data_IF_129424276581
#
_entry.id   IF_129424276581
#
_cell.length_a   1.000
_cell.length_b   1.000
_cell.length_c   1.000
_cell.angle_alpha   90.00
_cell.angle_beta   90.00
_cell.angle_gamma   90.00
#
_symmetry.space_group_name_H-M   'P 1'
#
loop_
_entity.id
_entity.type
_entity.pdbx_description
1 polymer ?
#
# COMPACT_ATOMS: atom_id res chain seq x y z
N UNK A 1 47.18 22.17 38.88
CA UNK A 1 46.60 23.51 37.93
C UNK A 1 46.12 23.06 37.03
N UNK A 2 46.36 22.54 35.91
CA UNK A 2 46.46 22.26 34.36
C UNK A 2 45.11 21.14 34.05
N UNK A 3 44.93 20.00 34.82
CA UNK A 3 43.98 18.78 34.92
C UNK A 3 42.57 19.68 35.28
N UNK A 4 42.26 20.11 36.38
CA UNK A 4 41.28 20.75 36.98
C UNK A 4 40.53 21.80 35.67
N UNK A 5 41.22 22.45 35.48
CA UNK A 5 41.01 23.35 34.01
C UNK A 5 40.52 22.83 32.90
N UNK A 6 41.17 21.48 32.53
CA UNK A 6 41.04 20.90 31.50
C UNK A 6 39.64 20.52 31.52
N UNK A 7 39.11 20.09 32.84
CA UNK A 7 38.16 18.87 33.52
C UNK A 7 37.01 19.79 33.37
N UNK A 8 36.89 21.24 33.59
CA UNK A 8 36.06 21.85 33.71
C UNK A 8 35.82 22.62 32.46
N UNK A 9 36.86 22.44 31.69
CA UNK A 9 36.78 22.82 29.81
C UNK A 9 35.83 21.65 29.22
N UNK A 10 36.32 20.77 29.48
CA UNK A 10 35.86 19.03 28.71
C UNK A 10 34.07 19.97 29.40
N UNK A 11 33.71 19.97 30.40
CA UNK A 11 32.30 19.68 31.10
C UNK A 11 31.57 20.51 30.59
N UNK A 12 32.30 22.05 30.40
CA UNK A 12 31.57 23.59 29.59
C UNK A 12 30.88 22.88 28.26
N UNK A 13 31.59 21.92 27.59
CA UNK A 13 31.76 21.62 26.06
C UNK A 13 30.59 20.59 26.04
N UNK A 14 30.87 19.90 26.92
CA UNK A 14 29.65 18.63 27.08
C UNK A 14 28.16 18.97 26.94
N UNK A 15 28.45 20.20 27.89
CA UNK A 15 27.33 20.77 28.58
C UNK A 15 26.42 21.61 27.27
N UNK A 16 27.29 22.07 26.84
CA UNK A 16 27.20 23.26 25.68
C UNK A 16 26.71 22.24 24.51
N UNK A 17 27.32 20.95 24.22
CA UNK A 17 26.82 20.12 22.96
C UNK A 17 25.61 19.39 23.64
N UNK A 18 25.10 18.77 24.77
CA UNK A 18 23.94 18.42 25.32
C UNK A 18 23.19 19.49 24.97
N UNK A 19 22.80 20.43 25.23
CA UNK A 19 22.21 21.74 24.76
C UNK A 19 21.69 21.74 23.36
N UNK A 20 22.66 22.12 22.74
CA UNK A 20 22.52 21.92 21.20
C UNK A 20 21.80 21.19 20.51
N UNK A 21 22.21 19.51 21.09
CA UNK A 21 21.62 18.52 20.81
C UNK A 21 20.18 18.07 21.27
N UNK A 22 19.79 18.74 22.53
CA UNK A 22 18.31 18.47 22.93
C UNK A 22 17.79 19.79 22.27
N UNK A 23 18.41 20.81 21.84
CA UNK A 23 17.76 22.20 21.09
C UNK A 23 17.26 21.56 19.40
N UNK A 24 17.85 20.39 19.19
CA UNK A 24 18.15 20.38 17.69
C UNK A 24 16.87 19.16 17.26
N UNK A 25 16.78 18.17 18.46
CA UNK A 25 16.26 16.84 18.38
C UNK A 25 14.63 17.19 19.07
N UNK A 26 14.35 18.31 20.01
CA UNK A 26 13.36 18.38 20.51
C UNK A 26 12.41 19.51 20.01
N UNK A 27 12.66 20.06 18.32
CA UNK A 27 11.73 20.77 18.03
C UNK A 27 10.75 19.77 17.55
N UNK A 28 9.48 19.58 18.62
CA UNK A 28 8.32 19.38 17.84
C UNK A 28 7.94 19.28 16.59
N UNK A 29 7.53 18.29 15.95
CA UNK A 29 7.30 18.02 14.29
C UNK A 29 6.17 17.23 14.62
N UNK A 30 5.69 17.88 13.59
CA UNK A 30 4.36 17.16 12.70
C UNK A 30 4.60 15.87 12.32
N UNK A 31 4.46 14.51 12.72
CA UNK A 31 4.43 13.60 12.11
C UNK A 31 3.74 13.06 11.18
N UNK A 32 4.10 13.23 9.85
CA UNK A 32 3.41 12.66 9.04
C UNK A 32 2.99 10.96 8.87
N UNK A 33 1.95 10.58 8.73
CA UNK A 33 1.57 8.94 8.87
C UNK A 33 1.04 8.74 7.15
N UNK A 34 0.67 9.46 6.62
CA UNK A 34 0.29 8.95 4.93
C UNK A 34 -0.01 10.20 4.55
N UNK A 35 0.14 10.36 2.92
CA UNK A 35 0.33 11.44 2.11
C UNK A 35 -0.75 10.83 1.14
N UNK A 36 -1.78 11.95 0.71
CA UNK A 36 -2.89 11.73 -0.17
C UNK A 36 -2.18 13.00 -1.42
N UNK A 37 -2.89 11.66 -3.08
CA UNK A 37 -2.45 12.79 -3.56
C UNK A 37 -3.50 12.04 -4.84
N UNK A 38 -3.69 13.48 -5.38
CA UNK A 38 -4.59 13.55 -6.63
C UNK A 38 -4.36 14.26 -7.84
N UNK A 39 -4.90 14.32 -8.94
CA UNK A 39 -4.54 15.16 -10.10
C UNK A 39 -6.34 15.00 -10.33
N UNK A 40 -6.97 16.71 -10.41
CA UNK A 40 -7.88 16.77 -11.45
C UNK A 40 -7.57 17.41 -12.68
N UNK A 41 -7.69 17.74 -13.73
CA UNK A 41 -6.95 18.56 -14.77
C UNK A 41 -5.52 19.44 -14.61
N UNK A 42 -5.60 20.65 -14.53
CA UNK A 42 -4.15 20.90 -14.10
C UNK A 42 -3.75 21.14 -12.91
N UNK A 43 -4.94 20.69 -11.84
CA UNK A 43 -4.36 20.82 -10.59
C UNK A 43 -4.20 19.51 -9.55
N UNK A 44 -3.00 19.04 -8.57
CA UNK A 44 -3.26 18.75 -8.01
C UNK A 44 -3.10 19.09 -6.67
N UNK A 45 -3.76 17.46 -6.02
CA UNK A 45 -4.15 18.00 -4.60
C UNK A 45 -3.17 17.04 -4.18
N UNK A 46 -2.62 17.86 -2.79
CA UNK A 46 -1.49 16.90 -2.01
C UNK A 46 -2.49 16.92 -0.63
N UNK A 47 -2.94 15.58 0.34
CA UNK A 47 -3.02 15.94 1.41
C UNK A 47 -1.99 14.65 1.99
N UNK A 48 -2.03 15.77 3.71
CA UNK A 48 -0.98 15.67 4.70
C UNK A 48 -1.85 14.87 5.99
N UNK A 49 -1.99 13.73 6.24
CA UNK A 49 -2.74 12.99 7.20
C UNK A 49 -1.06 13.14 8.59
N UNK A 50 -1.51 13.42 9.25
CA UNK A 50 -0.06 13.84 10.82
C UNK A 50 -0.79 14.33 11.89
N UNK A 51 -0.08 13.89 12.68
CA UNK A 51 0.14 13.91 14.47
C UNK A 51 0.69 14.96 14.77
N UNK A 52 0.13 16.07 15.32
CA UNK A 52 0.62 17.13 16.16
C UNK A 52 1.15 16.67 17.31
N UNK A 53 2.50 17.25 18.00
CA UNK A 53 3.51 16.31 18.60
C UNK A 53 1.83 16.97 20.27
N UNK A 54 1.88 16.10 21.20
CA UNK A 54 1.15 16.41 22.50
C UNK A 54 2.46 16.82 23.13
N UNK A 55 2.79 17.83 24.31
CA UNK A 55 3.34 17.92 24.99
C UNK A 55 2.79 16.84 26.36
N UNK A 56 3.61 15.73 26.39
CA UNK A 56 3.70 14.74 27.62
C UNK A 56 5.41 14.37 27.56
N UNK A 57 5.14 14.52 29.14
CA UNK A 57 6.85 14.03 29.48
C UNK A 57 7.21 12.41 29.32
N UNK A 58 6.08 11.76 28.76
CA UNK A 58 6.29 10.03 28.50
C UNK A 58 5.87 9.70 27.08
N UNK A 59 6.69 9.30 26.26
CA UNK A 59 6.47 9.17 24.71
C UNK A 59 5.21 7.93 24.57
N UNK A 60 4.76 7.16 25.42
CA UNK A 60 3.79 6.23 25.65
C UNK A 60 2.16 7.03 25.98
N UNK A 61 1.92 8.15 26.23
CA UNK A 61 1.23 9.09 26.15
C UNK A 61 0.69 10.15 25.16
N UNK A 62 2.19 10.66 24.88
CA UNK A 62 1.41 11.56 23.37
C UNK A 62 0.84 10.87 21.68
N UNK A 63 -0.25 10.36 21.85
CA UNK A 63 -0.97 10.24 21.19
C UNK A 63 -1.90 11.32 20.14
N UNK A 64 -1.62 12.38 19.90
CA UNK A 64 -2.55 13.59 19.43
C UNK A 64 -3.15 13.13 18.63
N UNK A 65 -4.79 13.49 18.65
CA UNK A 65 -5.44 13.58 17.78
C UNK A 65 -4.94 13.60 15.75
N UNK A 66 -5.01 12.81 15.34
CA UNK A 66 -4.71 12.83 13.72
C UNK A 66 -5.87 13.91 13.37
N UNK A 67 -4.79 14.53 12.22
CA UNK A 67 -5.35 15.89 11.32
C UNK A 67 -5.09 15.44 9.90
N UNK A 68 -5.64 16.20 9.35
CA UNK A 68 -5.60 16.30 8.24
C UNK A 68 -5.27 17.31 7.24
N UNK A 69 -4.19 17.67 6.65
CA UNK A 69 -3.66 19.22 5.89
C UNK A 69 -4.12 18.93 4.27
N UNK A 70 -5.04 20.17 3.55
CA UNK A 70 -4.88 19.52 2.50
C UNK A 70 -4.16 20.88 1.54
N UNK A 71 -3.88 20.60 0.44
CA UNK A 71 -3.56 22.34 -0.66
C UNK A 71 -3.51 21.72 -1.93
N UNK A 72 -4.26 22.55 -3.05
CA UNK A 72 -3.95 22.24 -4.06
C UNK A 72 -3.07 23.65 -4.92
N UNK A 73 -2.36 22.94 -6.24
CA UNK A 73 -1.76 23.33 -6.81
C UNK A 73 -1.23 22.98 -8.27
N UNK A 74 -1.08 24.07 -9.24
CA UNK A 74 -0.22 23.54 -10.22
C UNK A 74 1.08 22.71 -10.95
N UNK A 75 1.46 22.70 -9.76
CA UNK A 75 2.31 21.31 -9.47
C UNK A 75 2.35 20.51 -8.23
N UNK A 76 2.88 19.22 -7.98
CA UNK A 76 3.36 18.55 -6.96
C UNK A 76 4.12 19.18 -5.59
N UNK A 77 5.21 19.99 -6.25
CA UNK A 77 5.97 20.78 -5.37
C UNK A 77 5.43 21.96 -4.67
N UNK A 78 5.28 22.43 -5.22
CA UNK A 78 3.77 23.65 -4.43
C UNK A 78 2.65 23.11 -3.67
N UNK A 79 2.23 22.05 -4.06
CA UNK A 79 1.14 21.44 -3.41
C UNK A 79 1.68 20.71 -2.04
N UNK A 80 3.05 20.24 -2.25
CA UNK A 80 3.72 19.67 -1.05
C UNK A 80 3.54 21.30 0.01
N UNK A 81 4.70 22.01 -0.47
CA UNK A 81 5.11 23.21 -0.02
C UNK A 81 3.87 23.62 0.46
N UNK A 82 3.04 23.87 0.17
CA UNK A 82 1.21 24.54 0.61
C UNK A 82 0.89 23.85 1.92
N UNK A 83 0.79 22.34 1.28
CA UNK A 83 0.16 21.58 2.99
C UNK A 83 1.16 21.46 3.83
N UNK A 84 2.32 21.96 3.99
CA UNK A 84 3.29 21.90 4.86
C UNK A 84 3.57 23.27 5.57
N UNK A 85 3.14 23.97 4.81
CA UNK A 85 2.93 25.33 5.36
C UNK A 85 1.59 25.26 6.49
N UNK A 86 1.04 24.87 6.23
CA UNK A 86 -0.34 24.64 6.75
C UNK A 86 -0.15 23.70 8.32
N UNK A 87 0.88 23.27 7.90
CA UNK A 87 0.77 22.18 9.34
C UNK A 87 1.29 23.20 10.49
N UNK A 88 1.03 22.91 12.07
CA UNK A 88 1.43 23.70 13.16
C UNK A 88 3.09 23.29 13.15
N UNK A 89 3.57 22.44 12.96
CA UNK A 89 5.18 22.61 13.27
C UNK A 89 5.58 21.98 11.65
N UNK A 90 7.22 21.82 11.64
CA UNK A 90 7.94 21.50 10.82
C UNK A 90 7.43 20.09 10.43
N UNK A 91 7.30 19.66 8.91
CA UNK A 91 6.61 18.25 8.95
C UNK A 91 7.96 17.13 9.18
N UNK A 92 7.97 16.10 9.11
CA UNK A 92 8.37 14.56 9.62
C UNK A 92 7.49 13.98 8.81
N UNK A 93 8.73 13.47 7.48
CA UNK A 93 7.92 11.96 6.96
C UNK A 93 8.68 11.00 7.32
N UNK A 94 9.34 10.70 8.77
CA UNK A 94 9.86 9.36 9.17
C UNK A 94 8.86 8.27 9.47
N UNK A 95 7.87 8.79 9.91
CA UNK A 95 6.48 7.81 9.92
C UNK A 95 5.26 7.74 8.63
N UNK A 96 5.58 8.11 7.53
CA UNK A 96 4.80 8.59 6.39
C UNK A 96 4.41 6.86 5.82
N UNK A 97 3.93 6.19 6.39
CA UNK A 97 3.60 4.84 5.96
C UNK A 97 3.30 4.54 4.95
N UNK A 98 2.06 5.03 4.49
CA UNK A 98 0.71 5.17 3.48
C UNK A 98 1.12 6.40 2.52
N UNK A 99 0.55 5.54 1.29
CA UNK A 99 0.07 6.69 0.32
C UNK A 99 -0.98 6.50 0.02
N UNK A 100 -1.93 7.33 -0.44
CA UNK A 100 -3.45 7.38 -1.10
C UNK A 100 -3.24 8.26 -2.13
N UNK A 101 -3.94 7.04 -2.94
CA UNK A 101 -4.10 7.84 -4.37
C UNK A 101 -5.44 7.95 -4.94
N UNK A 102 -5.88 8.37 -5.90
CA UNK A 102 -7.17 8.54 -6.02
C UNK A 102 -7.33 7.95 -7.87
N UNK A 103 -8.07 7.17 -7.61
CA UNK A 103 -8.13 5.94 -9.06
C UNK A 103 -7.78 6.21 -10.19
N UNK A 104 -7.89 7.83 -10.59
CA UNK A 104 -6.66 8.36 -11.92
C UNK A 104 -5.99 8.82 -11.59
N UNK A 105 -5.09 8.65 -10.68
CA UNK A 105 -3.87 9.30 -10.47
C UNK A 105 -2.88 9.05 -11.45
N UNK A 106 -2.09 9.52 -12.42
CA UNK A 106 -1.29 9.07 -13.29
C UNK A 106 0.12 8.42 -12.83
N UNK A 107 1.06 7.85 -13.93
CA UNK A 107 2.32 6.99 -13.65
C UNK A 107 3.22 8.66 -13.16
N UNK A 108 2.94 9.41 -14.30
CA UNK A 108 3.70 11.11 -14.02
C UNK A 108 3.59 10.80 -12.76
N UNK A 109 2.78 11.04 -12.15
CA UNK A 109 2.26 11.86 -10.79
C UNK A 109 2.90 10.82 -9.76
N UNK A 110 2.68 9.42 -9.70
CA UNK A 110 4.18 8.46 -8.88
C UNK A 110 5.07 8.64 -9.16
N UNK A 111 5.54 8.62 -10.50
CA UNK A 111 6.92 8.98 -10.97
C UNK A 111 7.99 10.06 -10.12
N UNK A 112 6.50 11.04 -10.24
CA UNK A 112 7.42 12.80 -9.55
C UNK A 112 7.41 12.53 -8.08
N UNK A 113 6.01 12.07 -7.30
CA UNK A 113 6.26 11.79 -6.03
C UNK A 113 7.32 10.94 -5.39
N UNK A 114 7.62 9.79 -6.00
CA UNK A 114 8.85 8.66 -5.88
C UNK A 114 10.13 9.56 -5.93
N UNK A 115 10.28 11.03 -7.01
CA UNK A 115 11.50 11.48 -6.92
C UNK A 115 11.46 12.18 -6.11
N UNK A 116 10.31 13.09 -5.63
CA UNK A 116 10.29 13.95 -4.62
C UNK A 116 10.97 13.33 -2.96
N UNK A 117 10.52 11.75 -3.34
CA UNK A 117 10.53 11.02 -2.11
C UNK A 117 12.08 11.17 -1.34
N UNK A 118 12.84 10.34 -2.99
CA UNK A 118 14.27 10.14 -3.34
C UNK A 118 15.22 11.29 -2.70
N UNK A 119 14.48 12.71 -3.41
CA UNK A 119 15.60 13.65 -3.17
C UNK A 119 15.18 14.53 -2.03
N UNK A 120 13.97 14.53 -1.48
CA UNK A 120 13.91 15.54 -0.46
C UNK A 120 13.29 15.42 0.64
N UNK A 121 13.35 13.85 1.14
CA UNK A 121 12.79 12.74 2.00
C UNK A 121 11.59 13.16 2.35
N UNK A 122 10.79 13.57 1.38
CA UNK A 122 8.64 13.53 1.52
C UNK A 122 8.42 12.42 1.59
N UNK A 123 8.49 11.48 2.25
CA UNK A 123 7.89 10.47 2.06
C UNK A 123 8.08 8.98 2.18
N UNK A 124 8.35 7.65 2.05
CA UNK A 124 8.96 6.36 1.92
C UNK A 124 8.75 5.89 0.62
N UNK A 125 9.54 5.64 0.14
CA UNK A 125 9.58 4.89 -1.17
C UNK A 125 9.06 3.13 -0.91
N UNK A 126 9.42 3.03 -0.04
CA UNK A 126 8.50 1.21 1.09
C UNK A 126 7.09 1.84 1.34
N UNK A 127 7.09 3.02 1.01
CA UNK A 127 4.90 3.35 1.71
C UNK A 127 4.16 2.46 1.02
N UNK A 128 3.06 2.41 1.98
CA UNK A 128 2.25 1.36 1.31
C UNK A 128 1.14 2.19 1.03
N UNK A 129 0.67 1.46 -0.70
CA UNK A 129 -0.57 2.25 -1.33
C UNK A 129 -1.61 1.58 -1.45
N UNK A 130 -2.69 2.85 -1.56
CA UNK A 130 -4.32 2.41 -1.52
C UNK A 130 -5.06 2.95 -2.47
N UNK A 131 -6.08 3.04 -2.97
CA UNK A 131 -6.92 4.05 -3.51
C UNK A 131 -7.48 4.57 -2.50
N UNK A 132 -7.99 5.98 -2.50
CA UNK A 132 -9.04 6.32 -1.33
C UNK A 132 -10.09 7.39 -2.31
N UNK A 133 -11.20 6.94 -2.43
CA UNK A 133 -12.06 7.48 -3.37
C UNK A 133 -13.34 8.41 -2.52
N UNK A 134 -13.26 9.63 -2.27
CA UNK A 134 -14.00 10.68 -1.86
C UNK A 134 -15.37 10.91 -3.02
N UNK A 135 -16.15 10.74 -2.07
CA UNK A 135 -17.43 11.92 -2.79
C UNK A 135 -17.09 13.03 -3.25
N UNK A 136 -17.52 13.90 -4.23
CA UNK A 136 -17.48 14.94 -4.70
C UNK A 136 -17.80 15.98 -3.60
N UNK A 137 -16.80 17.47 -3.88
CA UNK A 137 -17.47 18.04 -1.87
C UNK A 137 -16.88 17.67 -0.67
N UNK A 138 -16.53 15.96 -0.92
CA UNK A 138 -16.24 15.27 1.01
C UNK A 138 -15.25 16.36 1.18
N UNK A 139 -13.98 16.56 0.61
CA UNK A 139 -13.03 17.37 1.37
C UNK A 139 -13.62 18.77 1.53
N UNK A 140 -14.53 19.27 0.77
CA UNK A 140 -15.10 20.66 1.11
C UNK A 140 -16.10 20.75 2.67
N UNK A 141 -16.80 19.40 2.69
CA UNK A 141 -17.71 19.32 4.17
C UNK A 141 -16.89 18.70 5.39
N UNK A 142 -15.25 18.37 5.18
CA UNK A 142 -14.73 18.10 6.54
C UNK A 142 -14.73 19.56 7.41
N UNK A 143 -15.28 19.36 8.01
CA UNK A 143 -15.27 20.14 9.37
C UNK A 143 -14.14 20.51 10.34
N UNK A 144 -13.16 21.85 10.15
CA UNK A 144 -12.02 21.77 11.31
C UNK A 144 -12.02 21.42 12.73
N UNK A 145 -13.07 21.45 13.24
CA UNK A 145 -13.57 21.32 14.61
C UNK A 145 -13.70 19.71 15.53
N UNK A 146 -13.93 18.87 14.33
CA UNK A 146 -13.85 17.66 15.17
C UNK A 146 -13.78 16.76 14.12
N UNK A 147 -12.31 16.11 13.19
CA UNK A 147 -12.25 15.50 12.45
C UNK A 147 -11.66 14.13 13.05
N UNK A 148 -13.15 13.52 12.99
CA UNK A 148 -12.78 11.78 13.28
C UNK A 148 -12.32 10.92 12.57
N UNK A 149 -12.55 11.62 11.16
CA UNK A 149 -12.00 10.57 9.42
C UNK A 149 -10.79 10.77 9.67
N UNK A 150 -9.74 11.47 10.16
CA UNK A 150 -8.55 11.36 9.60
C UNK A 150 -8.01 9.84 10.53
N UNK A 151 -8.25 9.56 12.04
CA UNK A 151 -8.44 8.76 12.92
C UNK A 151 -8.57 7.45 12.51
N UNK A 152 -10.41 7.57 11.69
CA UNK A 152 -10.54 6.38 11.21
C UNK A 152 -9.92 5.70 9.94
N UNK A 153 -9.20 6.79 9.46
CA UNK A 153 -8.97 6.47 8.25
C UNK A 153 -7.55 6.17 8.63
N UNK A 154 -6.66 6.13 9.65
CA UNK A 154 -5.16 6.02 9.78
C UNK A 154 -5.70 4.33 10.29
N UNK A 155 -6.69 4.06 11.10
CA UNK A 155 -6.96 2.50 11.63
C UNK A 155 -7.05 1.87 10.74
N UNK A 156 -8.27 2.30 9.55
CA UNK A 156 -8.12 1.08 8.53
C UNK A 156 -6.86 0.90 7.90
N UNK A 157 -6.24 1.94 7.43
CA UNK A 157 -5.12 1.88 6.68
C UNK A 157 -4.14 1.11 7.68
N UNK A 158 -4.04 0.82 9.01
CA UNK A 158 -3.56 -0.11 9.82
C UNK A 158 -3.96 -1.57 9.63
N UNK A 159 -5.65 -1.75 9.86
CA UNK A 159 -5.99 -3.00 9.68
C UNK A 159 -5.93 -3.80 8.27
N UNK A 160 -6.10 -2.84 6.64
CA UNK A 160 -6.12 -3.61 5.85
C UNK A 160 -4.38 -3.45 5.04
N UNK A 161 -3.47 -3.27 6.15
CA UNK A 161 -1.96 -3.12 5.43
C UNK A 161 -1.75 -3.89 4.86
N UNK A 162 -1.82 -5.05 5.10
CA UNK A 162 -1.48 -6.60 4.38
C UNK A 162 -1.40 -6.65 3.39
N UNK A 163 -2.46 -5.87 2.64
CA UNK A 163 -2.61 -6.06 1.42
C UNK A 163 -2.52 -4.86 0.37
N UNK A 164 -1.65 -3.70 0.74
CA UNK A 164 -1.11 -3.07 0.06
C UNK A 164 -0.15 -3.56 -0.29
N UNK A 165 0.53 -2.98 -2.06
CA UNK A 165 0.99 -2.64 -2.67
C UNK A 165 2.73 -1.95 -2.20
N UNK A 166 3.65 -1.64 -2.21
CA UNK A 166 4.34 -0.91 -2.12
C UNK A 166 4.77 0.56 -3.07
N UNK A 167 5.19 1.51 -2.94
CA UNK A 167 4.96 2.64 -4.11
C UNK A 167 6.11 2.32 -4.95
N UNK A 168 7.70 1.81 -4.31
CA UNK A 168 8.87 1.28 -5.51
C UNK A 168 7.97 0.25 -6.71
N UNK A 169 7.20 -0.70 -6.36
CA UNK A 169 6.77 -1.87 -6.94
C UNK A 169 5.47 -1.07 -8.38
N UNK A 170 5.17 0.37 -8.18
CA UNK A 170 4.28 0.64 -9.07
C UNK A 170 4.78 0.73 -11.11
N UNK A 171 5.60 0.04 -11.25
CA UNK A 171 5.79 0.27 -12.60
C UNK A 171 5.67 -1.37 -12.94
N UNK A 172 5.29 -2.05 -12.11
CA UNK A 172 5.26 -3.74 -12.32
C UNK A 172 3.78 -3.69 -12.65
N UNK A 173 2.87 -2.83 -12.23
CA UNK A 173 1.31 -2.68 -12.15
C UNK A 173 0.78 -3.45 -10.58
N UNK A 174 -0.40 -2.79 -9.90
CA UNK A 174 -0.84 -3.31 -8.82
C UNK A 174 -1.34 -3.34 -8.51
N UNK A 175 -2.18 -4.09 -7.30
CA UNK A 175 -3.49 -4.48 -7.15
C UNK A 175 -3.89 -3.63 -5.38
N UNK A 176 -4.29 -2.28 -5.67
CA UNK A 176 -4.42 -1.29 -4.90
C UNK A 176 -5.79 -2.09 -3.65
N UNK A 177 -6.02 -1.93 -2.31
CA UNK A 177 -7.32 -1.82 -1.72
C UNK A 177 -8.01 -0.21 -2.29
N UNK A 178 -9.00 -0.49 -2.15
CA UNK A 178 -10.28 0.76 -2.66
C UNK A 178 -10.36 1.26 -1.06
N UNK A 179 -10.72 2.57 -0.59
CA UNK A 179 -10.75 2.71 0.73
C UNK A 179 -12.45 3.52 -0.22
N UNK A 180 -13.47 3.72 0.64
CA UNK A 180 -14.07 4.53 -0.04
C UNK A 180 -14.50 5.46 1.16
N UNK A 181 -14.75 6.88 0.75
CA UNK A 181 -14.75 7.64 2.08
C UNK A 181 -16.34 8.59 1.92
N UNK A 182 -17.39 8.38 2.79
CA UNK A 182 -18.71 8.83 2.77
C UNK A 182 -19.02 9.79 3.98
N UNK A 183 -19.59 10.92 4.03
CA UNK A 183 -20.30 11.47 5.41
C UNK A 183 -19.41 11.20 6.63
N UNK A 184 -17.86 11.85 6.70
CA UNK A 184 -17.14 11.43 7.67
C UNK A 184 -16.90 10.02 8.21
N UNK A 185 -17.12 9.26 7.31
CA UNK A 185 -17.05 7.85 7.61
C UNK A 185 -16.16 6.96 5.88
N UNK A 186 -15.16 6.29 6.80
CA UNK A 186 -14.46 5.20 5.61
C UNK A 186 -14.65 3.98 6.02
N UNK A 187 -14.88 2.81 4.98
CA UNK A 187 -14.64 1.38 4.92
C UNK A 187 -14.09 0.98 3.36
N UNK A 188 -13.32 -0.22 3.51
CA UNK A 188 -12.95 -0.75 2.41
C UNK A 188 -13.68 -1.32 1.58
N UNK A 189 -13.72 -1.08 0.76
CA UNK A 189 -14.52 -1.81 -0.33
C UNK A 189 -14.46 -3.34 -0.41
N UNK A 190 -15.32 -3.99 -0.80
CA UNK A 190 -15.03 -5.15 -1.57
C UNK A 190 -14.20 -5.16 -2.72
N UNK A 191 -14.22 -4.29 -3.48
CA UNK A 191 -13.59 -4.19 -5.13
C UNK A 191 -11.92 -4.11 -4.93
N UNK A 192 -11.34 -4.11 -5.68
CA UNK A 192 -9.93 -3.37 -5.76
C UNK A 192 -9.49 -2.81 -7.41
N UNK A 193 -8.52 -2.01 -7.40
CA UNK A 193 -8.04 -1.17 -8.26
C UNK A 193 -6.93 -2.28 -8.74
N UNK A 194 -7.41 -2.76 -9.95
CA UNK A 194 -5.88 -2.74 -10.25
C UNK A 194 -5.13 -1.57 -11.40
N UNK A 195 -4.22 -0.91 -10.43
CA UNK A 195 -3.43 -0.38 -11.36
C UNK A 195 -2.30 0.01 -12.13
N UNK A 196 -2.47 0.39 -13.00
CA UNK A 196 -1.36 0.21 -14.38
C UNK A 196 -1.14 1.88 -14.64
N UNK A 197 0.33 1.54 -15.51
CA UNK A 197 0.65 2.60 -16.10
C UNK A 197 0.20 3.23 -16.66
N UNK A 198 -0.68 2.52 -17.80
CA UNK A 198 -1.45 2.82 -19.16
C UNK A 198 -3.21 3.11 -18.85
N UNK A 199 -3.72 2.19 -17.59
CA UNK A 199 -4.88 2.10 -17.30
C UNK A 199 -5.32 1.82 -15.95
N UNK A 200 -6.68 2.05 -15.24
CA UNK A 200 -6.79 1.14 -14.06
C UNK A 200 -8.07 0.53 -14.45
N UNK A 201 -7.98 -0.44 -13.66
CA UNK A 201 -9.21 -1.48 -13.79
C UNK A 201 -9.82 -2.02 -12.35
N UNK A 202 -11.32 -1.91 -12.31
CA UNK A 202 -11.83 -2.04 -10.98
C UNK A 202 -12.39 -3.37 -10.98
N UNK A 203 -11.85 -4.40 -10.15
CA UNK A 203 -12.01 -5.95 -9.98
C UNK A 203 -13.32 -6.06 -9.01
N UNK A 204 -14.14 -6.56 -9.42
CA UNK A 204 -15.12 -7.57 -8.68
C UNK A 204 -14.24 -8.00 -7.33
N UNK A 205 -15.02 -8.24 -6.21
CA UNK A 205 -14.72 -8.70 -4.99
C UNK A 205 -14.43 -10.17 -4.76
N UNK A 206 -14.86 -11.34 -6.07
CA UNK A 206 -14.83 -12.44 -5.88
C UNK A 206 -12.88 -12.77 -6.82
N UNK A 207 -12.53 -11.81 -8.28
CA UNK A 207 -11.88 -11.55 -8.47
C UNK A 207 -10.56 -11.35 -7.89
N UNK A 208 -10.76 -9.88 -7.34
CA UNK A 208 -9.69 -9.17 -6.61
C UNK A 208 -9.20 -10.16 -5.77
N UNK A 209 -10.29 -11.39 -4.69
CA UNK A 209 -9.73 -12.01 -3.55
C UNK A 209 -8.57 -13.12 -4.19
N UNK A 210 -9.09 -13.61 -5.27
CA UNK A 210 -8.25 -14.16 -6.15
C UNK A 210 -7.36 -13.77 -6.75
N UNK A 211 -6.89 -12.89 -7.06
CA UNK A 211 -5.99 -12.28 -7.46
C UNK A 211 -4.79 -11.62 -5.91
N UNK A 212 -5.60 -11.48 -4.77
CA UNK A 212 -4.71 -11.05 -3.91
C UNK A 212 -4.09 -12.58 -3.70
N UNK A 213 -4.68 -13.67 -3.54
CA UNK A 213 -4.21 -14.89 -3.13
C UNK A 213 -3.25 -15.12 -4.13
N UNK A 214 -3.25 -15.10 -5.47
CA UNK A 214 -2.31 -15.42 -6.25
C UNK A 214 -0.75 -15.25 -6.52
N UNK A 215 -1.28 -13.72 -5.70
CA UNK A 215 -0.34 -12.55 -6.05
C UNK A 215 0.92 -12.69 -4.67
N UNK A 216 -0.04 -13.49 -3.63
CA UNK A 216 0.49 -14.01 -2.14
C UNK A 216 0.84 -12.80 -1.53
N UNK A 217 -0.25 -12.14 -1.38
CA UNK A 217 -0.75 -10.65 -0.35
C UNK A 217 -1.16 -11.04 0.74
N UNK A 218 -0.73 -10.36 1.63
CA UNK A 218 -0.64 -10.59 2.87
C UNK A 218 -2.11 -10.65 3.74
N UNK A 219 -2.56 -10.94 4.71
CA UNK A 219 -3.68 -11.10 5.33
C UNK A 219 -4.40 -12.55 5.27
N UNK A 220 -5.84 -12.77 5.39
CA UNK A 220 -6.28 -13.76 5.74
C UNK A 220 -7.22 -13.24 4.62
N UNK A 221 -7.11 -14.75 3.84
CA UNK A 221 -8.13 -14.44 2.24
C UNK A 221 -9.72 -15.79 2.72
N UNK A 222 -10.32 -15.31 2.34
CA UNK A 222 -12.13 -15.59 2.56
C UNK A 222 -12.73 -15.87 1.05
N UNK A 223 -12.98 -17.35 1.24
CA UNK A 223 -13.74 -18.14 -0.28
C UNK A 223 -14.65 -18.44 0.37
N UNK A 224 -16.35 -18.49 -0.56
CA UNK A 224 -17.27 -19.44 0.00
C UNK A 224 -17.23 -20.22 -1.13
N UNK A 225 -16.78 -21.20 -0.50
CA UNK A 225 -17.04 -22.57 -1.42
C UNK A 225 -17.39 -24.11 -1.19
N UNK A 226 -18.26 -24.57 -1.89
CA UNK A 226 -19.61 -25.26 -1.63
C UNK A 226 -20.64 -25.14 -0.92
N UNK A 227 -20.67 -23.83 -0.50
CA UNK A 227 -21.77 -22.94 0.48
C UNK A 227 -21.42 -22.97 1.82
N UNK A 228 -19.94 -22.67 1.90
CA UNK A 228 -19.27 -23.21 3.34
C UNK A 228 -17.76 -21.73 3.04
N UNK A 229 -17.83 -21.02 4.42
CA UNK A 229 -16.66 -20.47 4.02
C UNK A 229 -15.36 -21.10 4.17
N UNK A 230 -14.04 -20.85 3.40
CA UNK A 230 -12.96 -21.51 3.46
C UNK A 230 -12.21 -20.36 3.80
N UNK A 231 -11.18 -20.14 4.92
CA UNK A 231 -10.28 -19.17 4.97
C UNK A 231 -8.43 -20.23 4.71
N UNK A 232 -7.82 -19.08 3.87
CA UNK A 232 -6.19 -18.74 4.09
C UNK A 232 -5.80 -17.68 4.09
N UNK A 233 -4.61 -18.76 5.74
CA UNK A 233 -3.97 -17.59 6.32
C UNK A 233 -2.94 -17.58 5.53
N UNK A 234 -2.12 -18.15 4.37
CA UNK A 234 -1.06 -17.90 4.16
C UNK A 234 -1.38 -19.07 2.62
N UNK A 235 -0.38 -18.64 1.64
CA UNK A 235 -0.48 -19.38 0.41
C UNK A 235 1.11 -19.10 -0.32
N UNK A 236 1.52 -20.05 -0.68
CA UNK A 236 2.54 -20.19 -1.47
C UNK A 236 2.13 -20.44 -2.88
N UNK A 237 2.35 -19.59 -3.75
CA UNK A 237 2.00 -19.84 -5.33
C UNK A 237 3.24 -20.29 -5.65
N UNK A 238 3.47 -21.67 -6.68
CA UNK A 238 4.86 -22.11 -7.38
C UNK A 238 4.50 -22.24 -8.88
N UNK A 239 4.77 -21.71 -9.52
CA UNK A 239 4.19 -21.71 -11.28
C UNK A 239 5.14 -22.44 -12.06
N UNK A 240 4.91 -23.77 -12.70
CA UNK A 240 5.34 -24.76 -13.30
C UNK A 240 5.66 -24.40 -14.75
N UNK A 241 6.35 -24.11 -16.14
CA UNK A 241 5.73 -24.44 -16.99
C UNK A 241 6.10 -25.40 -17.98
N UNK A 242 5.80 -25.93 -18.90
CA UNK A 242 6.36 -27.45 -19.67
C UNK A 242 5.28 -26.65 -21.05
N UNK A 243 6.78 -26.85 -22.39
CA UNK A 243 6.05 -25.97 -23.67
C UNK A 243 4.65 -25.33 -23.33
N UNK A 244 3.48 -25.88 -23.96
CA UNK A 244 2.70 -24.55 -23.90
C UNK A 244 1.51 -24.89 -22.54
N UNK A 245 2.52 -25.40 -21.44
CA UNK A 245 1.66 -25.64 -20.80
C UNK A 245 2.03 -24.94 -19.45
N UNK A 246 1.00 -24.40 -18.23
CA UNK A 246 1.20 -23.98 -17.21
C UNK A 246 0.59 -24.39 -16.24
N UNK A 247 1.00 -25.15 -14.87
CA UNK A 247 0.94 -25.30 -13.67
C UNK A 247 1.03 -24.49 -12.87
N UNK A 248 -0.09 -24.28 -11.66
CA UNK A 248 0.31 -23.60 -10.71
C UNK A 248 -0.46 -24.41 -9.21
N UNK A 249 0.93 -24.82 -8.38
CA UNK A 249 0.77 -24.93 -7.63
C UNK A 249 0.27 -23.96 -5.95
N UNK A 250 -0.42 -24.39 -5.38
CA UNK A 250 -1.41 -23.51 -4.51
C UNK A 250 -0.99 -24.51 -2.88
N UNK A 251 0.06 -24.20 -2.38
CA UNK A 251 -0.17 -24.74 -0.83
C UNK A 251 -0.28 -23.80 0.22
N UNK A 252 -1.42 -23.88 0.98
CA UNK A 252 -2.46 -23.23 1.56
C UNK A 252 -2.31 -23.51 3.00
N UNK A 253 -2.45 -22.89 3.71
CA UNK A 253 -2.66 -23.11 5.47
C UNK A 253 -3.99 -22.19 5.41
N UNK A 254 -4.83 -22.96 5.84
CA UNK A 254 -5.96 -22.44 7.01
C UNK A 254 -6.19 -21.63 8.15
N UNK A 255 -6.68 -20.78 8.87
CA UNK A 255 -7.21 -20.31 10.05
C UNK A 255 -6.74 -21.11 11.17
N UNK A 256 -6.67 -20.76 12.17
CA UNK A 256 -6.76 -21.75 13.19
C UNK A 256 -8.47 -22.09 13.27
N UNK A 257 -8.43 -22.86 13.78
CA UNK A 257 -9.94 -23.81 14.52
C UNK A 257 -11.01 -23.25 13.19
N UNK A 258 -10.20 -23.64 12.49
CA UNK A 258 -11.57 -23.60 10.97
C UNK A 258 -11.20 -25.24 10.58
N UNK A 259 -12.24 -25.41 9.76
CA UNK A 259 -12.40 -26.99 9.63
C UNK A 259 -11.39 -27.20 8.08
N UNK A 260 -10.90 -28.59 8.29
CA UNK A 260 -10.27 -29.03 7.17
C UNK A 260 -11.28 -28.74 5.49
N UNK A 261 -10.71 -27.89 4.49
CA UNK A 261 -11.44 -27.81 3.41
C UNK A 261 -11.47 -29.40 2.83
N UNK A 262 -12.66 -29.36 1.93
CA UNK A 262 -13.05 -31.06 1.42
C UNK A 262 -12.01 -30.99 0.34
N UNK A 263 -12.32 -32.22 -0.91
CA UNK A 263 -11.86 -32.39 -1.67
C UNK A 263 -12.30 -31.33 -3.06
N UNK A 264 -13.58 -31.41 -2.92
CA UNK A 264 -14.72 -30.26 -3.51
C UNK A 264 -14.22 -29.24 -3.41
N UNK A 265 -14.10 -28.49 -2.19
CA UNK A 265 -13.66 -26.85 -2.09
C UNK A 265 -12.76 -26.70 -2.47
N UNK A 266 -11.49 -27.83 -1.90
CA UNK A 266 -10.11 -27.59 -2.93
C UNK A 266 -10.11 -27.31 -4.78
N UNK A 267 -10.81 -28.55 -5.03
CA UNK A 267 -10.91 -28.49 -6.65
C UNK A 267 -11.79 -26.87 -7.17
N UNK A 268 -13.28 -26.70 -6.35
CA UNK A 268 -13.59 -25.32 -6.55
C UNK A 268 -12.52 -24.20 -6.62
N UNK A 269 -11.81 -24.32 -5.91
CA UNK A 269 -10.89 -23.06 -5.53
C UNK A 269 -9.78 -23.03 -6.18
N UNK A 270 -9.24 -24.33 -7.23
CA UNK A 270 -8.45 -24.50 -8.28
C UNK A 270 -8.91 -24.01 -9.39
N UNK A 271 -10.25 -24.22 -9.97
CA UNK A 271 -11.06 -23.84 -10.95
C UNK A 271 -10.86 -22.53 -10.76
N UNK A 272 -11.10 -21.71 -9.88
CA UNK A 272 -11.35 -20.36 -9.72
C UNK A 272 -9.95 -19.46 -10.25
N UNK A 273 -8.99 -19.77 -9.44
CA UNK A 273 -7.42 -19.54 -9.98
C UNK A 273 -6.99 -19.51 -11.22
N UNK A 274 -7.78 -20.94 -11.73
CA UNK A 274 -7.38 -21.09 -13.19
C UNK A 274 -8.51 -20.23 -14.05
N UNK A 275 -9.24 -20.01 -13.57
CA UNK A 275 -10.00 -18.48 -14.38
C UNK A 275 -10.15 -17.28 -14.15
N UNK A 276 -9.57 -17.20 -13.22
CA UNK A 276 -8.95 -15.65 -12.61
C UNK A 276 -7.92 -15.31 -13.62
N UNK A 277 -6.57 -16.40 -13.74
CA UNK A 277 -5.47 -16.24 -14.74
C UNK A 277 -6.12 -16.39 -16.20
N UNK A 278 -6.50 -16.90 -16.11
CA UNK A 278 -7.00 -16.67 -17.73
C UNK A 278 -7.72 -15.94 -18.22
N UNK A 279 -9.07 -15.44 -17.51
CA UNK A 279 -9.44 -13.98 -17.40
C UNK A 279 -8.25 -12.70 -17.41
N UNK A 280 -7.36 -12.96 -16.86
CA UNK A 280 -6.49 -11.38 -16.71
C UNK A 280 -5.61 -11.47 -18.18
N UNK A 281 -5.36 -12.83 -18.61
CA UNK A 281 -4.67 -13.38 -19.83
C UNK A 281 -5.19 -12.74 -21.00
N UNK A 282 -6.61 -12.55 -21.24
CA UNK A 282 -7.39 -12.46 -22.23
C UNK A 282 -7.22 -10.70 -22.11
N UNK A 283 -7.28 -10.37 -21.17
CA UNK A 283 -7.11 -8.50 -20.79
C UNK A 283 -5.59 -8.20 -21.40
N UNK A 284 -4.66 -9.33 -21.79
CA UNK A 284 -3.28 -8.42 -21.75
C UNK A 284 -2.41 -8.71 -20.25
N UNK A 285 -3.13 -9.21 -19.58
CA UNK A 285 -2.35 -8.87 -17.78
C UNK A 285 -1.50 -10.40 -17.55
N UNK A 286 -0.37 -9.91 -17.59
CA UNK A 286 0.51 -11.45 -16.63
C UNK A 286 0.76 -11.38 -15.38
N UNK A 287 -0.74 -11.95 -14.75
CA UNK A 287 -0.33 -11.87 -13.36
C UNK A 287 0.10 -12.87 -12.31
N UNK A 288 0.74 -14.06 -12.88
CA UNK A 288 1.11 -14.84 -12.64
C UNK A 288 2.57 -14.79 -12.93
N UNK A 289 2.95 -14.18 -13.84
CA UNK A 289 4.34 -13.45 -14.29
C UNK A 289 4.88 -14.96 -15.31
N UNK A 290 3.84 -15.91 -15.79
CA UNK A 290 4.55 -16.95 -16.75
C UNK A 290 5.45 -15.95 -18.13
N UNK A 291 5.45 -14.83 -18.62
CA UNK A 291 6.47 -14.26 -19.91
C UNK A 291 8.03 -13.66 -19.25
N UNK A 292 7.53 -13.51 -18.14
CA UNK A 292 9.01 -13.58 -17.19
C UNK A 292 9.70 -14.37 -16.94
N UNK A 293 8.47 -15.77 -16.60
CA UNK A 293 9.34 -17.04 -16.22
C UNK A 293 9.80 -17.80 -17.54
N UNK A 294 8.91 -17.51 -18.94
CA UNK A 294 9.46 -18.20 -19.99
C UNK A 294 10.54 -17.71 -20.58
N UNK A 295 11.47 -16.54 -20.17
CA UNK A 295 11.97 -15.47 -20.34
C UNK A 295 13.31 -16.48 -19.47
N UNK A 296 13.13 -16.77 -18.16
CA UNK A 296 14.27 -16.96 -17.51
C UNK A 296 14.82 -18.59 -18.20
N UNK A 297 13.48 -19.13 -18.46
CA UNK A 297 13.87 -20.79 -19.04
C UNK A 297 14.29 -21.06 -20.19
N UNK A 298 14.20 -19.46 -21.43
CA UNK A 298 14.46 -19.80 -22.96
C UNK A 298 15.53 -18.74 -23.05
N UNK A 299 15.75 -17.76 -22.30
CA UNK A 299 16.02 -16.24 -22.62
C UNK A 299 15.29 -15.08 -23.12
N UNK A 300 16.20 -14.00 -22.35
CA UNK A 300 15.25 -12.93 -22.99
C UNK A 300 15.70 -13.17 -24.66
N UNK A 301 14.21 -12.29 -25.26
CA UNK A 301 13.89 -12.05 -26.60
C UNK A 301 13.68 -13.29 -27.51
N UNK A 302 13.85 -14.76 -26.71
CA UNK A 302 13.56 -15.90 -26.56
C UNK A 302 12.04 -16.45 -25.87
N UNK A 303 11.30 -15.75 -25.44
CA UNK A 303 10.18 -16.44 -24.86
C UNK A 303 8.84 -16.68 -25.71
N UNK A 304 8.83 -18.38 -25.86
CA UNK A 304 7.26 -19.18 -26.36
C UNK A 304 6.16 -18.39 -25.78
N UNK A 305 6.00 -17.94 -24.31
CA UNK A 305 5.06 -17.38 -23.82
C UNK A 305 4.91 -15.76 -23.53
N UNK A 306 4.12 -15.44 -24.30
CA UNK A 306 3.91 -13.91 -24.16
C UNK A 306 2.28 -13.56 -24.05
N UNK A 307 2.11 -12.54 -23.23
CA UNK A 307 0.66 -12.01 -23.47
C UNK A 307 -0.37 -11.68 -24.91
N UNK A 308 0.41 -11.52 -25.87
CA UNK A 308 -0.12 -11.55 -27.36
C UNK A 308 -0.49 -12.82 -28.04
N UNK A 309 0.34 -13.94 -27.05
CA UNK A 309 -0.31 -15.40 -27.59
C UNK A 309 -1.35 -15.83 -26.65
N UNK A 310 -2.05 -16.78 -27.36
CA UNK A 310 -3.36 -17.52 -26.50
C UNK A 310 -2.75 -17.76 -24.95
N UNK A 311 -3.55 -17.97 -24.73
CA UNK A 311 -3.15 -18.54 -23.45
C UNK A 311 -2.33 -19.88 -22.71
N UNK A 312 -1.76 -20.27 -22.05
CA UNK A 312 -1.19 -21.48 -22.14
C UNK A 312 -2.18 -22.27 -21.45
N UNK A 313 -2.14 -23.49 -21.77
CA UNK A 313 -2.40 -24.32 -21.47
C UNK A 313 -2.89 -24.59 -19.27
N UNK A 314 -4.15 -23.64 -18.88
CA UNK A 314 -3.84 -23.56 -17.62
C UNK A 314 -4.17 -24.31 -16.11
N UNK A 315 -3.48 -25.26 -15.22
CA UNK A 315 -4.06 -25.79 -14.41
C UNK A 315 -3.69 -25.61 -13.14
N UNK A 316 -4.45 -25.04 -12.25
CA UNK A 316 -3.98 -24.69 -10.57
C UNK A 316 -4.31 -26.55 -10.08
N UNK A 317 -3.96 -26.64 -8.96
CA UNK A 317 -3.96 -27.48 -7.74
C UNK A 317 -3.51 -26.78 -6.61
N UNK A 318 -4.67 -26.90 -6.18
CA UNK A 318 -4.41 -26.41 -4.52
C UNK A 318 -4.43 -27.55 -3.12
N UNK A 319 -3.62 -27.43 -2.43
CA UNK A 319 -3.69 -28.12 -1.38
C UNK A 319 -3.52 -27.86 -0.17
N UNK A 320 -4.40 -27.69 0.80
CA UNK A 320 -4.13 -27.31 1.99
C UNK A 320 -3.13 -27.90 3.19
N UNK A 321 -2.38 -27.77 3.52
CA UNK A 321 -1.47 -28.43 4.57
C UNK A 321 -1.69 -28.54 5.77
N UNK A 322 -1.64 -29.75 6.61
CA UNK A 322 -1.59 -30.19 8.08
C UNK A 322 -1.46 -29.00 8.45
N UNK A 323 -1.91 -28.77 9.72
CA UNK A 323 -1.62 -27.52 10.79
C UNK A 323 -0.98 -28.28 11.84
#
# INVERSE_FOLDING_TARGET
>A
MKQKKLRSLSAVLLIGWCLIFLRCETTEKSMVRALYLAQKEQSITVGLLYQAPEAAADASEASGAVQLQLAQADTLAKALAAAQKQLPQKADYRLCDYLLIDQDASAELLAAYERTVLENRQGRVSAKVSVLEMDDGFLEELPAEKQEFPNKLLELLKQCTDQMPRLYQYQDGMLLPQLRAEKQEVALADTSILWRVENSIELEARQAETARLLLEMGGVHTFWLEGEPVTVRRCSVSVTLREETASLRLDCQRSYDTPQPSAAQCKQLAELCTQTVQSFWQQGIDLVHLQQRSALQNGVGREKITIKNACPQLKADVRFLPM
#
